data_IF_402849533774
#
_entry.id   IF_402849533774
#
_cell.length_a   1.000
_cell.length_b   1.000
_cell.length_c   1.000
_cell.angle_alpha   90.00
_cell.angle_beta   90.00
_cell.angle_gamma   90.00
#
_symmetry.space_group_name_H-M   'P 1'
#
loop_
_entity.id
_entity.type
_entity.pdbx_description
1 polymer ?
#
# COMPACT_ATOMS: atom_id res chain seq x y z
N UNK A 1 9.42 26.88 -14.31
CA UNK A 1 8.56 28.03 -15.31
C UNK A 1 7.49 27.60 -14.57
N UNK A 2 6.81 28.79 -13.75
CA UNK A 2 5.53 28.37 -13.26
C UNK A 2 4.53 28.97 -14.00
N UNK A 3 3.95 28.21 -14.29
CA UNK A 3 2.56 28.43 -15.30
C UNK A 3 1.63 28.75 -13.88
N UNK A 4 1.28 30.03 -14.45
CA UNK A 4 -0.05 30.80 -13.45
C UNK A 4 -1.10 30.33 -13.92
N UNK A 5 -2.23 29.65 -13.22
CA UNK A 5 -3.20 29.45 -13.99
C UNK A 5 -4.15 30.13 -12.76
N UNK A 6 -4.91 31.04 -14.14
CA UNK A 6 -6.11 31.67 -13.60
C UNK A 6 -7.34 30.94 -12.87
N UNK A 7 -7.78 31.46 -11.63
CA UNK A 7 -9.19 30.69 -11.49
C UNK A 7 -10.12 30.85 -12.44
N UNK A 8 -11.08 30.00 -12.70
CA UNK A 8 -11.61 30.50 -13.74
C UNK A 8 -12.95 30.09 -12.43
N UNK A 9 -13.78 31.51 -12.63
CA UNK A 9 -14.78 32.03 -11.66
C UNK A 9 -15.98 30.82 -12.31
N UNK A 10 -16.19 29.84 -11.20
CA UNK A 10 -17.79 29.00 -11.73
C UNK A 10 -18.61 29.61 -11.07
N UNK A 11 -19.43 30.55 -11.86
CA UNK A 11 -20.47 30.98 -11.54
C UNK A 11 -21.30 29.94 -12.18
N UNK A 12 -22.54 29.33 -10.74
CA UNK A 12 -23.39 28.50 -11.03
C UNK A 12 -24.75 28.91 -11.70
N UNK A 13 -24.87 29.42 -12.80
CA UNK A 13 -26.17 29.96 -13.48
C UNK A 13 -26.85 29.03 -13.77
N UNK A 14 -26.95 27.32 -13.30
CA UNK A 14 -28.08 26.55 -13.55
C UNK A 14 -28.24 25.58 -11.79
N UNK A 15 -29.16 26.12 -11.32
CA UNK A 15 -30.21 25.63 -10.09
C UNK A 15 -30.34 23.97 -10.73
N UNK A 16 -29.43 23.30 -11.11
CA UNK A 16 -29.40 21.67 -11.42
C UNK A 16 -30.18 20.87 -10.36
N UNK A 17 -31.73 20.66 -10.60
CA UNK A 17 -32.18 20.08 -9.24
C UNK A 17 -31.75 18.85 -8.94
N UNK A 18 -30.40 18.42 -8.38
CA UNK A 18 -29.61 17.84 -8.10
C UNK A 18 -30.53 15.93 -7.83
N UNK A 19 -32.18 16.30 -7.43
CA UNK A 19 -33.24 15.58 -6.78
C UNK A 19 -33.30 13.71 -7.93
N UNK A 20 -32.83 14.51 -8.98
CA UNK A 20 -33.13 13.36 -10.25
C UNK A 20 -32.05 12.83 -10.55
N UNK A 21 -30.79 12.71 -10.15
CA UNK A 21 -29.53 12.03 -9.40
C UNK A 21 -29.78 10.95 -9.51
N UNK A 22 -30.43 10.15 -9.68
CA UNK A 22 -30.68 8.12 -9.16
C UNK A 22 -28.96 7.69 -8.21
N UNK A 23 -28.97 7.80 -7.39
CA UNK A 23 -27.77 7.50 -6.18
C UNK A 23 -27.42 6.30 -7.48
N UNK A 24 -26.49 5.53 -8.33
CA UNK A 24 -26.15 4.71 -8.95
C UNK A 24 -25.26 4.22 -7.50
N UNK A 25 -25.63 2.97 -6.95
CA UNK A 25 -24.78 2.47 -6.32
C UNK A 25 -24.33 1.66 -7.18
N UNK A 26 -22.77 1.77 -6.77
CA UNK A 26 -21.77 0.92 -7.19
C UNK A 26 -21.28 -0.12 -5.64
N UNK A 27 -20.87 -1.19 -6.03
CA UNK A 27 -20.52 -2.26 -5.13
C UNK A 27 -19.09 -1.86 -4.71
N UNK A 28 -19.17 -1.79 -2.94
CA UNK A 28 -18.02 -1.33 -2.42
C UNK A 28 -16.83 -2.49 -2.86
N UNK A 29 -15.61 -1.67 -2.84
CA UNK A 29 -14.51 -2.02 -2.91
C UNK A 29 -13.79 -1.88 -2.01
N UNK A 30 -12.82 -2.62 -1.08
CA UNK A 30 -11.89 -2.31 -0.47
C UNK A 30 -10.43 -1.82 -1.69
N UNK A 31 -9.91 -0.84 -0.27
CA UNK A 31 -8.36 -0.35 -1.20
C UNK A 31 -7.65 -0.67 -0.34
N UNK A 32 -6.29 -0.94 -0.54
CA UNK A 32 -5.10 -1.53 0.31
C UNK A 32 -4.21 -0.55 -0.38
N UNK A 33 -2.99 -0.15 0.15
CA UNK A 33 -1.95 0.27 0.22
C UNK A 33 -0.40 -0.47 0.73
N UNK A 34 0.09 -1.24 -0.07
CA UNK A 34 1.25 -1.86 0.21
C UNK A 34 2.53 -1.16 -0.13
N UNK A 35 4.06 -1.24 0.41
CA UNK A 35 5.16 -0.59 0.35
C UNK A 35 6.19 -1.68 0.58
N UNK A 36 6.81 -1.69 -0.61
CA UNK A 36 8.17 -2.19 -0.72
C UNK A 36 9.12 -1.78 -0.19
N UNK A 37 9.72 -1.29 0.80
CA UNK A 37 10.81 -1.03 1.08
C UNK A 37 12.45 -1.77 1.05
N UNK A 38 13.08 -0.90 0.47
CA UNK A 38 14.60 -1.41 -0.05
C UNK A 38 15.73 -0.90 0.66
N UNK A 39 16.65 -1.53 1.30
CA UNK A 39 17.67 -1.12 2.15
C UNK A 39 19.38 -1.55 1.25
N UNK A 40 19.99 -1.07 1.81
CA UNK A 40 21.32 -1.88 1.39
C UNK A 40 21.71 -2.42 3.28
N UNK A 41 22.26 -3.60 3.18
CA UNK A 41 22.43 -3.78 4.39
C UNK A 41 23.43 -5.25 4.35
N UNK A 42 24.85 -5.12 4.91
CA UNK A 42 25.40 -5.93 5.23
C UNK A 42 25.74 -6.84 3.72
N UNK A 43 25.92 -5.86 2.88
CA UNK A 43 26.41 -5.86 2.00
C UNK A 43 25.29 -6.17 0.43
N UNK A 44 24.35 -6.58 1.24
CA UNK A 44 22.96 -6.62 0.20
C UNK A 44 21.91 -5.95 0.03
N UNK A 45 21.68 -6.28 -0.89
CA UNK A 45 20.25 -5.32 -1.34
C UNK A 45 18.93 -6.19 -0.50
N UNK A 46 18.44 -5.47 0.22
CA UNK A 46 17.33 -6.37 0.95
C UNK A 46 16.19 -5.58 0.70
N UNK A 47 15.06 -6.50 1.11
CA UNK A 47 13.36 -5.90 1.07
C UNK A 47 13.13 -6.28 2.46
N UNK A 48 12.34 -5.41 2.80
CA UNK A 48 11.15 -5.06 4.10
C UNK A 48 10.22 -5.87 3.75
N UNK A 49 9.79 -6.77 4.74
CA UNK A 49 8.82 -8.09 4.73
C UNK A 49 7.97 -8.21 6.50
N UNK A 50 7.04 -8.28 6.49
CA UNK A 50 6.23 -9.11 7.58
C UNK A 50 6.08 -10.09 7.02
N UNK A 51 5.84 -11.49 8.63
CA UNK A 51 5.47 -12.11 8.95
C UNK A 51 3.60 -12.13 9.46
N UNK A 52 2.49 -12.05 8.46
CA UNK A 52 0.84 -11.93 8.86
C UNK A 52 1.10 -12.86 10.26
N UNK A 53 0.47 -12.17 11.14
CA UNK A 53 0.37 -12.33 12.35
C UNK A 53 -1.66 -13.19 12.58
N UNK A 54 -2.24 -13.15 11.04
CA UNK A 54 -3.86 -13.20 11.21
C UNK A 54 -4.37 -13.79 9.56
N UNK A 55 -5.03 -14.49 9.72
CA UNK A 55 -5.56 -15.08 8.63
C UNK A 55 -6.37 -13.79 7.61
N UNK A 56 -6.40 -13.74 6.40
CA UNK A 56 -5.70 -14.34 5.59
C UNK A 56 -4.62 -14.91 5.52
N UNK A 57 -3.71 -15.92 4.88
CA UNK A 57 -2.10 -15.67 4.62
C UNK A 57 -1.78 -15.92 6.09
N UNK A 58 -2.00 -16.25 6.96
CA UNK A 58 -1.14 -16.72 8.91
C UNK A 58 0.10 -17.52 8.65
N UNK A 59 1.34 -16.68 8.97
CA UNK A 59 2.54 -17.57 8.81
C UNK A 59 3.33 -16.77 7.61
N UNK A 60 2.56 -16.32 6.55
CA UNK A 60 3.13 -15.87 5.03
C UNK A 60 3.71 -14.58 4.99
N UNK A 61 5.22 -14.63 4.46
CA UNK A 61 5.70 -13.23 4.14
C UNK A 61 4.39 -12.39 3.45
N UNK A 62 4.72 -10.83 3.78
CA UNK A 62 3.98 -9.98 2.67
C UNK A 62 4.56 -8.65 2.65
N UNK A 63 4.39 -7.90 2.13
CA UNK A 63 4.86 -6.60 1.70
C UNK A 63 3.99 -5.76 3.28
N UNK A 64 4.52 -4.89 4.01
CA UNK A 64 3.74 -4.12 5.08
C UNK A 64 2.89 -3.45 4.20
N UNK A 65 1.16 -3.34 4.63
CA UNK A 65 0.44 -2.97 4.60
C UNK A 65 -1.05 -3.15 4.51
N UNK A 66 -2.29 -2.18 4.31
CA UNK A 66 -3.06 -2.83 4.96
C UNK A 66 -4.40 -1.76 4.49
N UNK A 67 -5.85 -1.31 4.56
CA UNK A 67 -6.68 -0.74 4.42
C UNK A 67 -6.29 0.88 4.71
N UNK A 68 -7.00 1.04 3.30
CA UNK A 68 -7.09 3.08 3.72
C UNK A 68 -8.46 3.47 4.46
N UNK A 69 -7.45 4.32 5.50
CA UNK A 69 -9.33 4.82 6.47
C UNK A 69 -10.09 6.12 5.40
N UNK A 70 -10.65 6.32 5.89
CA UNK A 70 -11.73 7.58 4.93
C UNK A 70 -10.66 8.66 4.53
N UNK A 71 -10.06 9.26 5.75
CA UNK A 71 -9.49 10.57 5.72
C UNK A 71 -8.05 10.53 5.52
N UNK A 72 -7.60 9.56 5.11
CA UNK A 72 -6.06 9.48 4.38
C UNK A 72 -6.01 9.01 2.80
N UNK A 73 -5.09 9.59 2.51
CA UNK A 73 -4.06 9.23 0.92
C UNK A 73 -3.98 7.51 0.89
N UNK A 74 -3.21 6.69 -0.34
CA UNK A 74 -2.80 6.08 -0.20
C UNK A 74 -1.22 6.17 0.24
N UNK A 75 -0.86 7.25 0.11
CA UNK A 75 0.46 7.08 0.20
C UNK A 75 0.62 7.59 1.89
N UNK A 76 -0.29 7.90 2.58
CA UNK A 76 -0.50 8.22 4.17
C UNK A 76 -0.71 6.88 4.77
N UNK A 77 -1.84 6.10 4.20
CA UNK A 77 -1.94 4.73 4.53
C UNK A 77 -0.55 3.62 4.18
N UNK A 78 0.10 3.80 3.64
CA UNK A 78 1.21 3.15 3.31
C UNK A 78 2.38 3.35 4.44
N UNK A 79 2.46 4.51 4.51
CA UNK A 79 3.29 5.32 5.90
C UNK A 79 3.18 4.88 6.91
N UNK A 80 1.60 5.31 7.55
CA UNK A 80 1.47 4.73 8.41
C UNK A 80 1.14 3.14 8.72
N UNK A 81 0.78 2.28 7.65
CA UNK A 81 0.70 0.69 7.90
C UNK A 81 2.74 0.70 8.11
N UNK A 82 3.54 1.06 7.55
CA UNK A 82 5.12 0.60 7.46
C UNK A 82 5.12 0.93 8.87
N UNK A 83 4.82 1.98 9.90
CA UNK A 83 4.82 2.35 11.21
C UNK A 83 4.49 1.57 11.93
N UNK A 84 3.23 1.24 12.02
CA UNK A 84 2.34 0.49 12.76
C UNK A 84 2.89 -1.39 12.70
N UNK A 85 3.27 -1.66 11.49
CA UNK A 85 3.91 -2.99 11.49
C UNK A 85 4.93 -3.36 11.30
N UNK A 86 6.31 -1.89 10.95
CA UNK A 86 7.43 -2.53 11.51
C UNK A 86 8.19 -1.87 12.42
N UNK A 87 7.44 -1.03 12.99
CA UNK A 87 8.16 -0.25 13.95
C UNK A 87 8.93 0.87 13.67
N UNK A 88 9.36 1.09 11.67
CA UNK A 88 10.35 2.04 11.02
C UNK A 88 9.25 3.20 11.07
N UNK A 89 9.88 3.95 11.69
CA UNK A 89 10.10 5.43 12.06
C UNK A 89 10.89 6.32 11.08
N UNK A 90 10.81 6.08 9.93
CA UNK A 90 11.97 6.73 8.97
C UNK A 90 11.05 7.72 8.02
N UNK A 91 11.88 8.97 8.01
CA UNK A 91 11.36 9.87 6.91
C UNK A 91 11.54 9.35 5.90
N UNK A 92 10.53 8.49 4.96
CA UNK A 92 10.77 8.41 3.69
C UNK A 92 10.83 9.08 2.67
N UNK A 93 10.64 10.09 3.28
CA UNK A 93 10.36 11.35 1.88
C UNK A 93 9.33 11.12 0.35
N UNK A 94 9.66 10.31 -0.50
CA UNK A 94 9.56 10.10 -1.56
C UNK A 94 8.58 8.86 -1.56
N UNK A 95 7.31 8.80 -1.65
CA UNK A 95 7.35 7.34 -1.95
C UNK A 95 7.00 7.28 -4.02
N UNK A 96 7.15 6.70 -4.16
CA UNK A 96 6.74 6.19 -6.06
C UNK A 96 5.92 5.23 -5.99
N UNK A 97 4.85 5.49 -7.05
CA UNK A 97 3.74 4.39 -7.01
C UNK A 97 4.48 3.38 -7.92
N UNK A 98 4.25 2.46 -7.58
CA UNK A 98 4.97 1.15 -8.50
C UNK A 98 3.96 0.32 -9.04
N UNK A 99 2.49 -0.11 -8.83
CA UNK A 99 1.32 0.03 -9.31
C UNK A 99 0.21 -0.20 -9.08
N UNK A 100 -0.82 -0.48 -9.28
CA UNK A 100 -2.19 -0.48 -8.96
C UNK A 100 -2.82 -1.67 -9.50
N UNK A 101 -2.85 -2.95 -8.41
CA UNK A 101 -3.14 -3.95 -8.94
C UNK A 101 -4.86 -4.71 -8.35
N UNK A 102 -5.56 -4.44 -9.86
CA UNK A 102 -6.99 -4.40 -9.30
C UNK A 102 -7.73 -5.97 -9.75
N UNK A 103 -6.82 -7.01 -10.44
CA UNK A 103 -7.09 -8.20 -11.00
C UNK A 103 -8.67 -8.65 -10.28
N UNK A 104 -9.71 -8.96 -10.53
CA UNK A 104 -10.57 -9.78 -9.75
C UNK A 104 -10.22 -10.89 -9.47
N UNK A 105 -10.56 -11.11 -8.17
CA UNK A 105 -10.22 -12.94 -7.36
C UNK A 105 -8.84 -12.68 -6.89
N UNK A 106 -8.04 -12.00 -7.44
CA UNK A 106 -6.56 -11.30 -6.13
C UNK A 106 -6.90 -11.87 -4.85
N UNK A 107 -7.31 -11.20 -4.61
CA UNK A 107 -7.21 -11.27 -3.06
C UNK A 107 -8.97 -11.95 -2.22
N UNK A 108 -8.62 -13.49 -1.41
CA UNK A 108 -9.83 -14.20 -1.13
C UNK A 108 -11.08 -13.87 -0.26
N UNK A 109 -10.67 -12.26 0.22
CA UNK A 109 -11.73 -11.63 1.16
C UNK A 109 -13.11 -11.42 0.20
N UNK A 110 -14.18 -11.48 0.88
CA UNK A 110 -15.74 -11.45 0.13
C UNK A 110 -15.40 -10.47 -0.54
N UNK A 111 -14.94 -9.22 -0.30
CA UNK A 111 -15.09 -8.18 -0.75
C UNK A 111 -13.97 -7.90 -2.00
N UNK A 112 -14.04 -7.60 -2.93
CA UNK A 112 -13.36 -6.40 -4.17
C UNK A 112 -12.25 -6.00 -3.31
N UNK A 113 -10.61 -6.32 -3.56
CA UNK A 113 -9.41 -5.47 -3.40
C UNK A 113 -8.82 -5.10 -4.18
N UNK A 114 -8.99 -3.71 -4.48
CA UNK A 114 -7.60 -3.09 -5.05
C UNK A 114 -6.72 -2.67 -4.01
N UNK A 115 -5.59 -2.54 -4.11
CA UNK A 115 -4.42 -2.87 -3.79
C UNK A 115 -3.24 -0.99 -4.92
N UNK A 116 -2.86 -0.12 -4.20
CA UNK A 116 -1.89 0.86 -4.79
C UNK A 116 -0.88 0.40 -4.23
N UNK A 117 0.73 -0.29 -4.75
CA UNK A 117 1.43 -0.52 -4.36
C UNK A 117 2.22 0.41 -4.28
N UNK A 118 3.43 1.18 -3.42
CA UNK A 118 4.89 1.66 -3.41
C UNK A 118 5.73 1.10 -3.31
N UNK A 119 6.76 1.96 -3.36
CA UNK A 119 8.04 1.34 -3.40
C UNK A 119 9.42 2.62 -2.83
N UNK A 120 9.88 2.46 -2.01
CA UNK A 120 11.14 3.33 -1.81
C UNK A 120 12.30 2.94 -1.58
N UNK A 121 13.79 3.01 -1.87
CA UNK A 121 15.11 2.87 -1.54
C UNK A 121 15.29 4.07 -0.36
N UNK A 122 16.05 2.82 0.61
CA UNK A 122 16.71 4.22 1.80
C UNK A 122 18.07 3.42 2.23
N UNK A 123 19.11 4.32 2.55
CA UNK A 123 20.04 3.42 2.45
C UNK A 123 20.29 2.93 4.27
N UNK A 124 20.68 2.37 4.98
CA UNK A 124 21.29 1.85 5.84
C UNK A 124 19.69 2.27 7.34
N UNK A 125 18.85 1.69 7.04
CA UNK A 125 17.36 1.07 7.76
C UNK A 125 18.00 0.53 9.15
N UNK A 126 17.83 1.37 9.88
CA UNK A 126 17.90 0.18 11.66
C UNK A 126 17.24 -0.84 12.07
N UNK A 127 17.02 -1.13 12.92
CA UNK A 127 16.51 -2.80 13.08
C UNK A 127 15.12 -2.31 12.92
N UNK A 128 14.17 -3.60 12.19
CA UNK A 128 12.67 -3.42 12.57
C UNK A 128 12.24 -4.43 13.67
N UNK A 129 10.83 -4.70 13.76
CA UNK A 129 9.89 -4.91 15.23
C UNK A 129 8.89 -5.21 14.28
N UNK A 130 8.45 -6.51 14.42
CA UNK A 130 6.93 -6.92 14.26
C UNK A 130 5.61 -5.41 14.96
N UNK A 131 4.90 -4.98 14.59
CA UNK A 131 4.00 -4.17 15.43
C UNK A 131 2.82 -4.77 15.41
N UNK A 132 1.28 -4.28 15.58
CA UNK A 132 0.12 -5.13 15.88
C UNK A 132 -0.69 -5.98 14.98
N UNK A 133 -0.94 -6.21 13.64
CA UNK A 133 -0.90 -6.99 13.36
C UNK A 133 0.21 -7.66 12.24
N UNK A 134 1.38 -7.52 12.36
CA UNK A 134 2.89 -8.10 11.93
C UNK A 134 3.16 -9.39 13.14
N UNK A 135 3.43 -10.55 13.19
CA UNK A 135 4.10 -10.98 14.14
C UNK A 135 5.85 -11.09 14.24
N UNK A 136 5.94 -10.48 13.64
CA UNK A 136 7.21 -10.04 13.16
C UNK A 136 7.65 -9.15 11.72
N UNK A 137 8.74 -8.31 12.02
CA UNK A 137 9.26 -7.80 10.70
C UNK A 137 10.31 -7.85 10.25
N UNK A 138 10.96 -8.30 9.48
CA UNK A 138 12.50 -8.73 8.93
C UNK A 138 12.96 -8.00 7.57
N UNK A 139 14.44 -7.66 7.66
CA UNK A 139 15.03 -7.60 5.90
C UNK A 139 14.99 -9.25 5.34
N UNK A 140 14.97 -9.42 3.86
CA UNK A 140 15.12 -10.45 3.60
C UNK A 140 15.80 -10.11 2.45
N UNK A 141 17.24 -10.86 1.90
CA UNK A 141 17.89 -10.56 1.11
C UNK A 141 17.42 -10.43 -0.80
N UNK A 142 17.60 -9.67 -1.77
CA UNK A 142 16.03 -10.23 -2.40
C UNK A 142 16.44 -11.40 -3.38
N UNK A 143 18.23 -11.54 -3.59
CA UNK A 143 18.14 -12.90 -4.21
C UNK A 143 17.42 -14.49 -3.31
N UNK A 144 17.73 -14.38 -2.12
CA UNK A 144 16.88 -15.39 -1.37
C UNK A 144 15.06 -15.03 -1.53
N UNK A 145 14.68 -14.19 -2.42
CA UNK A 145 13.18 -14.07 -2.55
C UNK A 145 13.05 -15.15 -3.79
N UNK A 146 14.04 -15.18 -4.48
CA UNK A 146 13.46 -16.01 -5.94
C UNK A 146 13.27 -17.39 -5.92
N UNK A 147 14.03 -18.08 -4.20
CA UNK A 147 13.92 -19.22 -4.90
C UNK A 147 12.98 -19.92 -3.17
N UNK A 148 12.05 -19.17 -2.47
CA UNK A 148 11.39 -19.55 -1.66
C UNK A 148 10.04 -18.72 -1.39
N UNK A 149 9.95 -17.53 -2.48
CA UNK A 149 8.73 -16.33 -2.28
C UNK A 149 7.66 -17.21 -3.53
N UNK A 150 6.51 -18.07 -3.11
CA UNK A 150 5.44 -18.58 -4.15
C UNK A 150 4.54 -16.83 -3.66
N UNK A 151 5.56 -16.21 -4.55
CA UNK A 151 4.17 -15.04 -4.80
C UNK A 151 3.15 -15.65 -5.51
N UNK A 152 2.32 -15.50 -4.79
CA UNK A 152 0.99 -15.37 -5.19
C UNK A 152 0.42 -14.85 -6.38
N UNK A 153 0.50 -15.25 -7.32
CA UNK A 153 -0.19 -14.62 -8.42
C UNK A 153 -1.16 -15.58 -8.19
N UNK A 154 -2.25 -14.77 -8.62
CA UNK A 154 -3.45 -15.21 -8.27
C UNK A 154 -3.54 -16.36 -9.85
N UNK A 155 -4.81 -16.82 -9.81
CA UNK A 155 -5.11 -17.86 -11.08
C UNK A 155 -5.05 -17.21 -12.54
N UNK A 156 -4.49 -17.43 -13.22
CA UNK A 156 -4.24 -16.62 -14.94
C UNK A 156 -5.30 -16.46 -15.45
#
# INVERSE_FOLDING_TARGET
>A
MIVSVTPIEYTPSVTTNLEHLEKKSHPPFGVTADIAVFTIRDERFQLLLIERGEIPFLGRLALPGGFLHPDESAEQAAQRELLEETALDADIGHLEQLRTYSTPDRDPRENRVVTVAFWAILPDLGEVRGGTDAARALWVPVDELENDIKVYSGPH
#
